data_IF_479958004031
#
_entry.id   IF_479958004031
#
_cell.length_a   1.000
_cell.length_b   1.000
_cell.length_c   1.000
_cell.angle_alpha   90.00
_cell.angle_beta   90.00
_cell.angle_gamma   90.00
#
_symmetry.space_group_name_H-M   'P 1'
#
loop_
_entity.id
_entity.type
_entity.pdbx_description
1 polymer ?
#
# COMPACT_ATOMS: atom_id res chain seq x y z
N UNK A 1 29.40 -12.73 -54.36
CA UNK A 1 29.01 -11.21 -54.69
C UNK A 1 28.00 -11.50 -53.76
N UNK A 2 28.38 -10.33 -52.71
CA UNK A 2 27.73 -9.35 -51.45
C UNK A 2 26.96 -9.99 -50.01
N UNK A 3 27.51 -9.96 -49.38
CA UNK A 3 27.27 -10.14 -47.81
C UNK A 3 25.77 -8.79 -47.30
N UNK A 4 24.77 -9.59 -46.40
CA UNK A 4 24.90 -8.31 -45.60
C UNK A 4 23.40 -9.80 -44.61
N UNK A 5 23.92 -9.50 -43.34
CA UNK A 5 23.01 -9.31 -41.44
C UNK A 5 21.57 -9.60 -41.65
N UNK A 6 20.91 -9.72 -40.61
CA UNK A 6 20.46 -9.44 -39.06
C UNK A 6 19.76 -10.31 -38.12
N UNK A 7 20.74 -10.16 -36.90
CA UNK A 7 20.21 -10.59 -35.77
C UNK A 7 19.19 -11.45 -35.47
N UNK A 8 19.63 -12.53 -34.56
CA UNK A 8 18.91 -12.80 -33.18
C UNK A 8 17.89 -12.55 -32.73
N UNK A 9 16.89 -14.30 -32.60
CA UNK A 9 16.30 -14.46 -31.46
C UNK A 9 16.08 -15.05 -30.66
N UNK A 10 16.92 -14.79 -29.44
CA UNK A 10 16.94 -15.61 -27.98
C UNK A 10 16.58 -14.92 -26.79
N UNK A 11 15.45 -15.20 -26.81
CA UNK A 11 14.51 -14.69 -25.75
C UNK A 11 12.93 -15.02 -25.45
N UNK A 12 12.38 -16.34 -25.06
CA UNK A 12 11.22 -16.59 -24.94
C UNK A 12 11.14 -17.97 -24.32
N UNK A 13 11.84 -17.78 -22.74
CA UNK A 13 11.33 -18.90 -21.64
C UNK A 13 11.73 -18.06 -20.41
N UNK A 14 10.99 -17.20 -19.86
CA UNK A 14 11.05 -17.50 -18.96
C UNK A 14 9.90 -15.88 -18.59
N UNK A 15 8.38 -16.02 -18.38
CA UNK A 15 7.53 -15.32 -17.85
C UNK A 15 6.92 -16.63 -17.03
N UNK A 16 7.14 -16.53 -15.81
CA UNK A 16 6.56 -17.19 -14.57
C UNK A 16 6.66 -16.76 -13.45
N UNK A 17 5.95 -15.48 -13.20
CA UNK A 17 5.44 -14.80 -11.55
C UNK A 17 6.63 -13.74 -11.39
N UNK A 18 6.36 -12.47 -11.53
CA UNK A 18 7.04 -11.23 -10.61
C UNK A 18 5.92 -10.50 -10.66
N UNK A 19 5.16 -10.22 -9.18
CA UNK A 19 3.96 -9.72 -8.83
C UNK A 19 4.10 -9.51 -7.48
N UNK A 20 5.24 -8.64 -6.86
CA UNK A 20 5.17 -8.28 -5.57
C UNK A 20 6.35 -7.82 -5.27
N UNK A 21 7.20 -6.88 -6.18
CA UNK A 21 8.23 -6.66 -6.08
C UNK A 21 9.29 -6.45 -5.09
N UNK A 22 8.47 -5.19 -3.74
CA UNK A 22 9.24 -4.84 -2.66
C UNK A 22 8.31 -4.18 -2.42
N UNK A 23 7.15 -4.62 -1.11
CA UNK A 23 5.84 -3.72 -0.60
C UNK A 23 6.51 -3.48 0.72
N UNK A 24 5.58 -1.98 0.81
CA UNK A 24 6.57 -1.28 2.19
C UNK A 24 5.57 -2.41 3.67
N UNK A 25 6.08 -2.08 5.00
CA UNK A 25 5.88 -3.09 5.44
C UNK A 25 5.29 -2.45 7.08
N UNK A 26 4.05 -1.63 7.46
CA UNK A 26 4.48 -0.88 8.32
C UNK A 26 4.33 -1.70 10.05
N UNK A 27 5.42 -1.75 10.62
CA UNK A 27 6.06 -2.84 11.69
C UNK A 27 5.19 -1.86 12.74
N UNK A 28 5.33 -0.77 12.55
CA UNK A 28 4.26 -0.37 14.10
C UNK A 28 6.01 0.82 14.32
N UNK A 29 7.23 0.87 13.60
CA UNK A 29 8.38 1.67 14.04
C UNK A 29 8.20 2.75 13.30
N UNK A 30 9.33 3.77 13.70
CA UNK A 30 9.58 4.91 12.72
C UNK A 30 9.30 5.27 10.97
N UNK A 31 9.75 3.90 10.29
CA UNK A 31 9.77 3.99 9.19
C UNK A 31 8.80 2.62 8.88
N UNK A 32 8.34 2.73 7.58
CA UNK A 32 8.56 1.33 6.31
C UNK A 32 9.49 0.01 5.96
N UNK A 33 9.54 -0.86 6.17
CA UNK A 33 10.41 -2.06 5.94
C UNK A 33 10.20 -2.64 4.76
N UNK A 34 10.95 -2.54 3.94
CA UNK A 34 10.51 -3.86 2.84
C UNK A 34 10.61 -5.19 3.18
N UNK A 35 9.25 -5.65 1.97
CA UNK A 35 8.87 -6.71 2.18
C UNK A 35 10.39 -8.27 1.81
N UNK A 36 11.15 -7.86 1.37
CA UNK A 36 12.11 -8.63 0.66
C UNK A 36 13.36 -7.69 0.43
N UNK A 37 14.35 -8.26 0.45
CA UNK A 37 15.92 -7.85 0.64
C UNK A 37 15.80 -7.87 -0.89
N UNK A 38 17.24 -6.16 -1.01
CA UNK A 38 17.68 -5.44 -2.21
C UNK A 38 17.78 -6.64 -3.19
N UNK A 39 17.50 -7.08 -4.72
CA UNK A 39 17.77 -7.72 -5.12
C UNK A 39 16.71 -9.34 -5.16
N UNK A 40 15.84 -9.39 -4.16
CA UNK A 40 15.73 -10.38 -3.74
C UNK A 40 13.97 -10.18 -4.56
N UNK A 41 13.33 -10.73 -5.32
CA UNK A 41 11.79 -11.31 -5.24
C UNK A 41 11.04 -12.22 -4.90
N UNK A 42 11.34 -12.55 -3.68
CA UNK A 42 10.48 -13.12 -2.25
C UNK A 42 11.30 -12.87 -0.91
N UNK A 43 10.20 -12.95 0.16
CA UNK A 43 11.43 -12.59 1.47
C UNK A 43 12.04 -13.74 2.12
N UNK A 44 12.45 -14.39 1.35
CA UNK A 44 13.04 -15.45 1.66
C UNK A 44 14.44 -15.88 1.24
N UNK A 45 14.74 -14.92 0.10
CA UNK A 45 15.59 -14.81 -0.74
C UNK A 45 17.14 -13.81 0.06
N UNK A 46 17.67 -14.68 -0.04
CA UNK A 46 19.54 -13.35 0.64
C UNK A 46 19.25 -11.87 -0.25
N UNK A 47 18.56 -11.62 -1.59
CA UNK A 47 18.75 -10.91 -2.15
C UNK A 47 20.37 -10.88 -3.00
N UNK A 48 20.97 -9.58 -3.39
CA UNK A 48 22.23 -9.04 -3.36
C UNK A 48 23.28 -8.65 -2.59
N UNK A 49 24.26 -8.42 -2.63
CA UNK A 49 25.57 -8.16 -1.67
C UNK A 49 26.26 -6.95 -2.55
N UNK A 50 26.49 -5.62 -1.62
CA UNK A 50 26.82 -4.34 -1.81
C UNK A 50 27.96 -4.32 -0.86
N UNK A 51 29.05 -3.72 -1.33
CA UNK A 51 29.85 -3.06 -0.69
C UNK A 51 29.34 -1.40 0.07
N UNK A 52 29.74 -1.04 1.52
CA UNK A 52 29.02 0.36 1.80
C UNK A 52 29.06 1.39 0.67
N UNK A 53 28.09 2.15 0.57
CA UNK A 53 28.16 3.13 -0.20
C UNK A 53 28.47 2.43 -1.84
N UNK A 54 28.43 1.59 -2.36
CA UNK A 54 27.91 1.39 -3.69
C UNK A 54 26.89 0.97 -4.19
N UNK A 55 26.75 0.90 -5.47
CA UNK A 55 25.21 1.09 -6.04
C UNK A 55 25.02 -0.59 -7.12
N UNK A 56 26.30 -0.46 -7.63
CA UNK A 56 26.34 -1.62 -8.12
C UNK A 56 26.71 -3.24 -7.38
N UNK A 57 26.27 -3.91 -7.70
CA UNK A 57 26.88 -5.33 -7.16
C UNK A 57 27.94 -6.00 -8.27
N UNK A 58 29.22 -6.49 -7.18
CA UNK A 58 30.18 -7.31 -7.96
C UNK A 58 30.94 -8.62 -7.16
N UNK A 59 31.85 -9.54 -7.89
CA UNK A 59 31.79 -10.76 -7.80
C UNK A 59 33.29 -10.51 -6.48
N UNK A 60 33.65 -9.64 -6.90
CA UNK A 60 34.97 -9.83 -5.50
C UNK A 60 35.25 -8.61 -4.65
N UNK A 61 34.78 -8.63 -3.02
CA UNK A 61 34.75 -7.85 -2.16
C UNK A 61 35.96 -7.52 -1.40
N UNK A 62 36.87 -6.42 -1.83
CA UNK A 62 38.13 -6.25 -1.03
C UNK A 62 38.49 -4.75 -1.14
N UNK A 63 39.52 -4.46 -1.01
CA UNK A 63 39.70 -2.33 -0.92
C UNK A 63 40.74 -2.55 -2.56
N UNK A 64 40.95 -3.65 -3.30
CA UNK A 64 41.45 -3.22 -4.21
C UNK A 64 40.27 -3.03 -5.72
N UNK A 65 38.85 -3.31 -5.08
CA UNK A 65 37.55 -3.19 -5.95
C UNK A 65 36.99 -2.24 -5.44
N UNK A 66 36.98 -1.81 -4.04
CA UNK A 66 36.18 -0.61 -3.75
C UNK A 66 36.06 0.86 -3.84
N UNK A 67 34.83 0.84 -4.39
CA UNK A 67 34.63 2.36 -5.41
C UNK A 67 35.50 3.52 -5.34
N UNK A 68 35.61 3.93 -3.61
CA UNK A 68 35.79 5.29 -3.01
C UNK A 68 37.73 5.45 -2.84
N UNK A 69 37.82 3.99 -3.08
CA UNK A 69 39.75 3.87 -3.05
C UNK A 69 39.81 3.08 -1.86
N UNK A 70 41.07 3.04 -1.27
CA UNK A 70 41.91 2.00 -0.19
C UNK A 70 41.82 2.68 1.04
N UNK A 71 42.06 1.49 2.52
CA UNK A 71 42.21 2.36 3.77
C UNK A 71 43.33 3.25 4.20
N UNK A 72 43.83 3.57 2.73
CA UNK A 72 44.89 4.71 3.45
C UNK A 72 44.34 6.05 2.19
N UNK A 73 43.67 5.60 1.49
CA UNK A 73 43.25 6.84 0.22
C UNK A 73 41.74 6.90 0.26
N UNK A 74 40.77 7.36 1.09
CA UNK A 74 39.31 6.91 0.62
C UNK A 74 39.04 8.63 0.25
N UNK A 75 37.79 8.44 -0.70
CA UNK A 75 37.93 9.68 -1.84
C UNK A 75 36.51 10.01 -0.98
N UNK A 76 35.49 9.30 -0.53
CA UNK A 76 34.14 9.57 0.12
C UNK A 76 34.13 9.30 1.48
N UNK A 77 33.58 9.75 2.00
CA UNK A 77 32.56 9.44 3.60
C UNK A 77 34.15 9.49 4.71
N UNK A 78 35.22 9.94 4.06
CA UNK A 78 36.54 10.20 4.75
C UNK A 78 36.49 11.42 6.32
N UNK A 79 37.84 12.02 6.56
CA UNK A 79 37.69 12.48 7.39
C UNK A 79 37.20 14.44 6.92
N UNK A 80 37.84 14.53 5.87
CA UNK A 80 37.71 15.55 5.22
C UNK A 80 36.25 16.24 4.47
N UNK A 81 35.54 15.12 4.07
CA UNK A 81 34.29 15.58 3.83
C UNK A 81 33.25 15.77 5.26
N UNK A 82 33.81 15.38 6.09
CA UNK A 82 32.87 15.17 7.44
C UNK A 82 31.25 14.18 7.10
N UNK A 83 31.04 13.62 6.01
CA UNK A 83 29.79 12.69 6.09
C UNK A 83 29.85 11.17 7.00
N UNK A 84 29.12 11.09 7.42
CA UNK A 84 28.80 10.56 8.49
C UNK A 84 27.19 8.87 7.76
N UNK A 85 26.40 9.61 6.58
CA UNK A 85 25.37 8.91 6.50
C UNK A 85 25.08 8.67 5.23
N UNK A 86 24.91 7.88 4.32
CA UNK A 86 24.63 7.63 2.45
C UNK A 86 23.92 8.81 1.99
N UNK A 87 24.51 10.00 0.88
CA UNK A 87 23.64 10.26 0.08
C UNK A 87 22.96 9.36 -0.76
N UNK A 88 21.68 9.72 -1.17
CA UNK A 88 21.16 8.92 -2.32
C UNK A 88 21.61 8.05 -3.50
N UNK A 89 22.73 8.58 -4.32
CA UNK A 89 23.61 8.41 -5.19
C UNK A 89 24.72 7.77 -4.51
N UNK A 90 24.95 6.97 -3.46
CA UNK A 90 25.86 6.30 -2.71
C UNK A 90 25.30 5.10 -2.11
N UNK A 91 23.54 5.12 -2.06
CA UNK A 91 22.49 4.37 -1.20
C UNK A 91 22.04 3.27 -2.68
N UNK A 92 22.41 2.21 -2.08
CA UNK A 92 22.42 1.25 -3.51
C UNK A 92 20.22 0.61 -3.29
N UNK A 93 20.01 1.09 -2.24
CA UNK A 93 18.41 0.77 -2.67
C UNK A 93 17.98 1.97 -3.09
N UNK A 94 18.19 3.28 -2.87
CA UNK A 94 17.52 4.71 -3.61
C UNK A 94 17.86 4.77 -5.09
N UNK A 95 18.91 4.37 -5.39
CA UNK A 95 19.95 3.99 -6.70
C UNK A 95 19.18 2.74 -7.92
N UNK A 96 18.56 1.38 -6.86
CA UNK A 96 18.09 0.90 -8.24
C UNK A 96 16.64 1.05 -7.10
N UNK A 97 15.92 0.97 -6.20
CA UNK A 97 14.46 1.03 -6.15
C UNK A 97 14.05 2.60 -6.25
N UNK A 98 14.58 3.43 -6.17
CA UNK A 98 13.91 4.78 -6.06
C UNK A 98 13.31 5.65 -5.02
N UNK A 99 12.84 6.52 -5.40
CA UNK A 99 11.26 7.22 -5.07
C UNK A 99 12.00 7.51 -3.28
N UNK A 100 10.92 7.06 -2.02
CA UNK A 100 11.38 6.96 -1.02
C UNK A 100 12.09 5.91 -0.25
N UNK A 101 12.63 4.95 -0.98
CA UNK A 101 13.17 3.85 -0.52
C UNK A 101 14.96 4.44 -0.38
N UNK A 102 15.49 3.45 0.48
CA UNK A 102 17.03 4.15 1.05
C UNK A 102 17.14 2.68 2.48
N UNK A 103 18.66 2.52 2.92
CA UNK A 103 18.90 1.89 3.33
C UNK A 103 18.37 2.51 4.86
N UNK A 104 18.37 1.52 5.79
CA UNK A 104 18.23 2.06 6.97
C UNK A 104 19.11 2.81 7.60
N UNK A 105 19.12 3.39 8.48
CA UNK A 105 19.90 4.16 9.88
C UNK A 105 20.25 3.53 10.96
N UNK A 106 21.48 3.52 11.23
CA UNK A 106 22.21 2.72 12.49
C UNK A 106 20.81 2.89 13.80
N UNK A 107 19.87 3.73 13.77
CA UNK A 107 19.01 4.56 14.84
C UNK A 107 17.93 3.52 14.28
N UNK A 108 17.44 3.49 13.41
CA UNK A 108 16.28 2.73 12.78
C UNK A 108 16.52 1.00 12.81
N UNK A 109 17.76 0.37 12.65
CA UNK A 109 18.26 -0.73 12.86
C UNK A 109 17.89 -1.26 14.21
N UNK A 110 18.20 -0.08 15.41
CA UNK A 110 18.39 -0.22 16.25
C UNK A 110 16.79 -0.42 17.31
N UNK A 111 15.54 0.62 16.53
CA UNK A 111 14.96 0.69 16.85
C UNK A 111 14.19 -0.70 16.55
N UNK A 112 14.33 -1.00 15.27
CA UNK A 112 13.81 -2.58 14.97
C UNK A 112 14.18 -3.86 16.15
N UNK A 113 15.66 -3.83 16.66
CA UNK A 113 15.91 -4.52 17.72
C UNK A 113 14.94 -4.57 18.88
N UNK A 114 14.69 -3.10 19.23
CA UNK A 114 14.70 -3.04 20.70
C UNK A 114 12.64 -3.08 20.59
N UNK A 115 12.31 -2.50 19.53
CA UNK A 115 10.52 -2.68 20.01
C UNK A 115 9.96 -4.03 19.60
N UNK A 116 10.76 -5.10 18.41
CA UNK A 116 10.22 -6.08 17.59
C UNK A 116 10.36 -7.63 18.34
N UNK A 117 9.41 -8.23 18.30
CA UNK A 117 9.73 -9.85 18.48
C UNK A 117 10.79 -10.32 17.27
N UNK A 118 11.71 -11.50 17.95
CA UNK A 118 12.59 -11.94 17.37
C UNK A 118 11.80 -13.76 17.56
N UNK A 119 11.86 -14.25 16.39
CA UNK A 119 11.63 -15.64 16.35
C UNK A 119 12.06 -16.43 15.46
N UNK A 120 13.09 -16.93 15.69
CA UNK A 120 14.30 -17.82 14.32
C UNK A 120 13.16 -18.80 13.96
N UNK A 121 13.50 -18.92 12.43
CA UNK A 121 12.87 -19.89 11.49
C UNK A 121 13.32 -20.38 10.45
N UNK A 122 13.03 -21.39 10.07
CA UNK A 122 12.61 -21.72 8.75
C UNK A 122 11.81 -21.98 8.00
N UNK A 123 12.26 -20.91 6.76
CA UNK A 123 11.31 -20.78 5.66
C UNK A 123 11.50 -21.42 4.82
N UNK A 124 11.07 -22.28 4.20
CA UNK A 124 11.38 -22.92 2.77
C UNK A 124 12.66 -23.19 2.76
N UNK A 125 13.25 -24.03 3.65
CA UNK A 125 14.84 -24.40 3.77
C UNK A 125 15.45 -23.16 4.17
N UNK A 126 15.19 -21.71 4.29
CA UNK A 126 16.15 -20.52 4.58
C UNK A 126 15.90 -20.52 5.81
N UNK A 127 17.25 -20.50 6.36
CA UNK A 127 17.44 -19.73 8.00
C UNK A 127 17.06 -18.43 8.68
N UNK A 128 16.22 -17.97 9.20
CA UNK A 128 16.53 -16.34 9.80
C UNK A 128 15.11 -16.34 10.76
N UNK A 129 15.14 -14.79 10.52
CA UNK A 129 13.91 -14.56 11.85
C UNK A 129 12.88 -14.15 11.01
N UNK A 130 12.28 -14.34 11.64
CA UNK A 130 10.87 -14.03 11.80
C UNK A 130 10.95 -12.54 12.63
N UNK A 131 10.36 -11.57 12.14
CA UNK A 131 10.39 -10.61 13.21
C UNK A 131 8.84 -10.12 13.21
N UNK A 132 8.22 -9.45 14.41
CA UNK A 132 6.97 -8.61 14.48
C UNK A 132 7.05 -7.60 15.12
N UNK A 133 6.69 -6.75 14.71
CA UNK A 133 6.46 -5.60 15.34
C UNK A 133 5.87 -5.08 16.02
N UNK A 134 5.00 -4.11 16.51
CA UNK A 134 4.32 -3.36 17.61
C UNK A 134 2.85 -3.07 16.59
N UNK A 135 2.99 -3.09 15.47
CA UNK A 135 1.62 -2.90 14.52
C UNK A 135 0.98 -4.36 14.68
N UNK A 136 1.63 -5.61 14.79
CA UNK A 136 1.46 -7.24 14.70
C UNK A 136 1.85 -7.65 12.99
N UNK A 137 2.10 -6.76 12.16
CA UNK A 137 2.87 -6.92 11.35
C UNK A 137 4.42 -7.73 11.31
N UNK A 138 4.55 -8.73 10.34
CA UNK A 138 5.59 -8.96 10.13
C UNK A 138 6.92 -9.10 8.96
N UNK A 139 7.75 -9.24 9.02
CA UNK A 139 8.79 -9.63 7.81
C UNK A 139 9.98 -10.57 8.47
N UNK A 140 10.23 -11.22 7.01
CA UNK A 140 11.28 -12.58 6.98
C UNK A 140 12.67 -11.60 7.16
N UNK A 141 13.42 -11.76 8.04
CA UNK A 141 14.51 -11.76 7.81
C UNK A 141 15.62 -12.66 7.32
N UNK A 142 16.77 -13.25 6.58
CA UNK A 142 17.01 -14.60 6.23
C UNK A 142 18.53 -14.37 6.13
N UNK A 143 19.00 -15.78 7.18
CA UNK A 143 20.68 -15.21 7.60
C UNK A 143 21.38 -15.34 6.16
N UNK A 144 21.44 -14.18 5.83
CA UNK A 144 21.77 -13.89 4.29
C UNK A 144 23.53 -13.86 4.55
N UNK A 145 24.56 -14.44 5.60
CA UNK A 145 26.10 -14.18 5.44
C UNK A 145 26.25 -13.16 5.02
N UNK A 146 27.54 -12.96 4.83
CA UNK A 146 28.48 -12.06 4.29
C UNK A 146 29.59 -12.53 3.41
N UNK A 147 29.85 -11.32 2.11
CA UNK A 147 31.08 -11.68 1.55
C UNK A 147 32.41 -11.11 1.57
N UNK A 148 33.42 -11.99 1.76
CA UNK A 148 34.76 -10.96 1.69
C UNK A 148 35.55 -11.84 0.49
N UNK A 149 36.08 -11.02 -0.25
CA UNK A 149 36.30 -11.26 -1.74
C UNK A 149 35.53 -11.92 -2.16
N UNK A 150 35.85 -13.39 -2.98
CA UNK A 150 34.63 -13.87 -4.08
C UNK A 150 33.91 -14.71 -3.52
N UNK A 151 34.37 -14.88 -1.94
CA UNK A 151 33.16 -16.09 -1.36
C UNK A 151 32.50 -15.75 -0.44
N UNK A 152 31.61 -16.61 -0.13
CA UNK A 152 30.51 -16.16 0.78
C UNK A 152 30.42 -16.73 2.16
N UNK A 153 30.35 -16.17 3.58
CA UNK A 153 31.06 -16.98 4.55
C UNK A 153 29.07 -16.58 5.10
N UNK A 154 29.02 -17.75 6.20
CA UNK A 154 27.81 -18.13 6.87
C UNK A 154 26.41 -17.97 6.63
N UNK A 155 26.37 -18.05 5.18
CA UNK A 155 25.08 -17.99 4.72
C UNK A 155 24.04 -18.88 5.72
N UNK A 156 22.90 -18.81 6.21
CA UNK A 156 22.02 -19.98 6.78
C UNK A 156 22.05 -19.51 8.08
N UNK A 157 23.16 -19.36 8.81
CA UNK A 157 23.58 -19.05 10.11
C UNK A 157 23.73 -17.82 10.77
N UNK A 158 24.19 -16.46 10.00
CA UNK A 158 24.40 -15.53 10.04
C UNK A 158 23.69 -14.65 9.14
N UNK A 159 23.06 -13.32 9.90
CA UNK A 159 22.46 -12.23 9.01
C UNK A 159 23.41 -10.69 9.17
N UNK A 160 23.52 -10.72 7.88
CA UNK A 160 24.39 -9.26 7.83
C UNK A 160 23.65 -8.44 6.79
N UNK A 161 23.32 -7.20 7.35
CA UNK A 161 22.95 -5.77 6.80
C UNK A 161 23.35 -4.83 7.12
N UNK A 162 23.46 -3.75 5.87
CA UNK A 162 24.22 -2.82 5.97
C UNK A 162 22.97 -1.82 6.39
N UNK A 163 23.47 -0.72 7.28
CA UNK A 163 22.92 0.45 7.37
C UNK A 163 23.50 1.48 6.63
N UNK A 164 22.67 2.72 6.14
CA UNK A 164 23.60 3.92 6.15
C UNK A 164 24.07 4.75 6.74
N UNK A 165 24.56 4.06 7.62
CA UNK A 165 25.34 4.88 8.89
C UNK A 165 26.79 4.27 8.92
N UNK A 166 28.09 5.12 8.65
CA UNK A 166 28.99 5.17 8.68
C UNK A 166 29.59 4.82 10.62
N UNK A 167 30.27 4.23 10.72
CA UNK A 167 30.90 4.16 11.85
C UNK A 167 31.18 5.76 13.12
N UNK A 168 31.11 5.85 14.09
CA UNK A 168 31.24 7.11 14.53
C UNK A 168 33.29 7.14 15.36
N UNK A 169 33.69 6.11 15.25
CA UNK A 169 34.85 5.94 15.58
C UNK A 169 35.95 6.03 14.58
N UNK A 170 35.49 5.41 13.54
CA UNK A 170 37.08 4.63 12.31
C UNK A 170 35.80 4.91 11.04
N UNK A 171 36.44 5.80 9.81
CA UNK A 171 35.70 5.90 8.97
C UNK A 171 35.98 4.72 7.77
N UNK A 172 36.75 3.38 7.97
CA UNK A 172 37.07 2.24 7.49
C UNK A 172 36.14 1.57 7.56
N UNK A 173 34.80 1.35 8.36
CA UNK A 173 33.86 0.83 8.88
C UNK A 173 32.45 1.52 9.22
N UNK A 174 31.53 0.86 8.25
CA UNK A 174 30.32 1.33 8.50
C UNK A 174 29.53 0.38 9.52
N UNK A 175 27.94 0.67 10.13
CA UNK A 175 27.12 0.06 11.36
C UNK A 175 26.68 -1.16 10.13
N UNK A 176 26.65 -1.83 10.99
CA UNK A 176 25.52 -3.24 10.11
C UNK A 176 24.87 -3.63 11.33
N UNK A 177 23.31 -4.35 11.00
CA UNK A 177 22.27 -4.92 11.93
C UNK A 177 22.81 -6.35 11.42
N UNK A 178 23.32 -7.22 12.89
CA UNK A 178 23.90 -8.52 12.88
C UNK A 178 22.79 -9.22 13.48
N UNK A 179 22.94 -10.60 13.47
CA UNK A 179 22.30 -12.05 14.10
C UNK A 179 22.15 -12.59 13.71
N UNK A 180 22.51 -13.98 14.80
CA UNK A 180 22.50 -15.35 14.81
C UNK A 180 21.04 -15.90 15.55
N UNK A 181 21.38 -16.88 15.81
CA UNK A 181 20.36 -17.76 16.59
C UNK A 181 20.26 -17.74 17.96
N UNK A 182 21.22 -16.70 18.97
CA UNK A 182 21.54 -16.24 20.02
C UNK A 182 21.42 -14.97 20.10
N UNK A 183 21.70 -14.08 19.55
CA UNK A 183 22.24 -12.66 19.57
C UNK A 183 21.91 -11.76 17.96
N UNK A 184 21.45 -10.53 18.65
CA UNK A 184 20.80 -9.92 17.38
C UNK A 184 21.55 -8.65 18.36
N UNK A 185 22.26 -7.66 17.04
CA UNK A 185 23.06 -6.79 17.60
C UNK A 185 22.78 -5.56 16.17
N UNK A 186 23.67 -4.27 16.60
CA UNK A 186 24.09 -3.44 16.12
C UNK A 186 25.66 -3.75 15.89
N UNK A 187 26.30 -4.03 14.76
CA UNK A 187 28.18 -3.74 15.12
C UNK A 187 28.35 -3.05 13.69
N UNK A 188 29.95 -3.30 13.59
CA UNK A 188 30.53 -2.78 12.61
C UNK A 188 30.93 -3.55 11.87
N UNK A 189 31.02 -3.30 10.30
CA UNK A 189 31.70 -4.52 8.96
C UNK A 189 32.77 -3.06 8.08
N UNK A 190 33.66 -3.82 8.32
CA UNK A 190 34.65 -3.12 6.87
C UNK A 190 33.69 -2.43 5.72
N UNK A 191 34.01 -1.51 5.17
CA UNK A 191 33.04 -0.97 3.95
C UNK A 191 33.25 -1.91 2.73
N UNK A 192 34.04 -2.69 2.57
CA UNK A 192 34.65 -3.49 1.08
C UNK A 192 33.71 -4.68 1.43
N UNK A 193 33.07 -5.12 2.75
CA UNK A 193 32.52 -6.21 2.79
C UNK A 193 31.48 -6.37 1.96
N UNK A 194 31.04 -7.36 1.80
CA UNK A 194 29.67 -7.52 1.04
C UNK A 194 27.92 -8.07 1.92
N UNK A 195 27.46 -7.32 2.34
CA UNK A 195 26.51 -7.04 2.87
C UNK A 195 25.08 -7.68 2.20
N UNK A 196 23.93 -7.90 2.58
CA UNK A 196 22.49 -7.83 1.91
C UNK A 196 21.98 -6.01 2.54
N UNK A 197 21.34 -5.67 2.01
CA UNK A 197 20.50 -4.68 2.03
C UNK A 197 18.81 -4.97 2.93
N UNK A 198 18.26 -4.32 3.18
CA UNK A 198 17.25 -5.20 3.80
C UNK A 198 16.02 -3.16 3.58
N UNK A 199 15.88 -2.57 2.52
CA UNK A 199 15.35 -1.05 2.33
C UNK A 199 14.67 -0.71 3.29
N UNK A 200 14.51 0.74 3.81
CA UNK A 200 13.39 1.32 4.61
C UNK A 200 12.92 2.32 3.33
N UNK A 201 11.27 2.65 3.52
CA UNK A 201 11.01 3.89 3.25
C UNK A 201 10.69 4.97 4.36
N UNK A 202 10.35 6.15 4.15
CA UNK A 202 9.68 6.56 5.20
C UNK A 202 8.39 6.28 5.27
N UNK A 203 8.08 6.43 6.74
CA UNK A 203 6.44 6.25 6.61
C UNK A 203 6.02 6.84 6.09
N UNK A 204 4.70 6.46 5.25
CA UNK A 204 3.99 7.80 5.00
C UNK A 204 3.36 8.45 6.23
N UNK A 205 3.82 9.05 6.70
CA UNK A 205 3.24 9.79 7.83
C UNK A 205 2.82 10.93 6.21
N UNK A 206 1.54 11.07 6.11
CA UNK A 206 0.90 12.15 5.97
C UNK A 206 1.08 13.26 6.39
N UNK A 207 1.84 14.13 6.81
CA UNK A 207 2.38 15.25 6.06
C UNK A 207 2.72 14.91 4.70
N UNK A 208 2.44 14.24 3.86
CA UNK A 208 1.31 14.52 2.60
C UNK A 208 0.54 15.49 2.30
N UNK A 209 1.52 16.23 1.44
CA UNK A 209 -0.30 16.85 0.80
C UNK A 209 -1.27 16.30 0.50
N UNK A 210 -1.99 15.83 1.41
CA UNK A 210 -3.40 15.02 1.30
C UNK A 210 -3.30 14.87 -0.82
N UNK A 211 -3.40 13.90 -0.85
CA UNK A 211 -4.05 13.55 -2.01
C UNK A 211 -5.41 14.46 -2.18
N UNK A 212 -5.40 15.68 -2.58
CA UNK A 212 -6.50 16.38 -2.47
C UNK A 212 -7.85 15.26 -3.19
N UNK A 213 -8.58 15.74 -1.94
CA UNK A 213 -9.98 14.66 -2.56
C UNK A 213 -10.43 14.98 -4.14
N UNK A 214 -10.20 16.16 -4.73
CA UNK A 214 -10.39 16.25 -6.17
C UNK A 214 -8.73 15.76 -6.91
N UNK A 215 -7.92 14.74 -6.12
CA UNK A 215 -7.67 14.32 -7.19
C UNK A 215 -7.46 12.73 -7.93
N UNK A 216 -7.47 11.96 -8.58
CA UNK A 216 -7.27 10.84 -8.74
C UNK A 216 -6.69 9.64 -9.26
N UNK A 217 -7.01 8.74 -9.06
CA UNK A 217 -5.91 7.64 -9.87
C UNK A 217 -6.36 7.17 -11.34
N UNK A 218 -5.70 6.96 -12.36
CA UNK A 218 -5.47 6.72 -13.60
C UNK A 218 -5.34 5.10 -13.75
N UNK A 219 -6.50 4.30 -13.52
CA UNK A 219 -7.03 2.90 -13.68
C UNK A 219 -6.51 2.28 -14.91
N UNK A 220 -6.27 2.67 -16.03
CA UNK A 220 -6.25 2.17 -17.03
C UNK A 220 -7.72 1.84 -17.76
N UNK A 221 -8.81 2.55 -17.05
CA UNK A 221 -10.40 2.27 -17.84
C UNK A 221 -10.79 3.74 -18.53
N UNK A 222 -11.83 3.43 -18.32
CA UNK A 222 -13.00 4.46 -19.36
C UNK A 222 -12.87 5.68 -18.40
N UNK A 223 -12.80 5.70 -17.06
CA UNK A 223 -12.80 7.02 -16.28
C UNK A 223 -11.88 6.72 -15.44
N UNK A 224 -11.55 7.94 -14.54
CA UNK A 224 -10.36 8.15 -13.45
C UNK A 224 -11.05 8.12 -12.32
N UNK A 225 -10.60 7.60 -10.91
CA UNK A 225 -11.23 7.36 -10.14
C UNK A 225 -11.03 8.08 -8.50
N UNK A 226 -11.73 8.62 -7.78
CA UNK A 226 -10.80 9.58 -6.82
C UNK A 226 -10.09 8.72 -5.51
N UNK A 227 -9.00 9.42 -5.56
CA UNK A 227 -8.11 8.74 -4.45
C UNK A 227 -8.94 8.37 -2.77
N UNK A 228 -9.95 9.31 -2.75
CA UNK A 228 -10.44 9.60 -1.57
C UNK A 228 -11.95 9.31 -1.30
N UNK A 229 -12.54 8.63 -0.76
CA UNK A 229 -14.33 8.81 -0.73
C UNK A 229 -14.23 10.23 -0.58
N UNK A 230 -15.90 10.45 -0.87
CA UNK A 230 -16.14 11.91 -0.60
C UNK A 230 -16.12 12.25 1.58
N UNK A 231 -15.53 13.31 1.71
CA UNK A 231 -15.67 13.07 3.24
C UNK A 231 -14.05 12.66 3.82
N UNK A 232 -13.58 11.72 3.07
CA UNK A 232 -12.57 11.01 3.62
C UNK A 232 -11.32 12.21 3.50
N UNK A 233 -10.10 12.00 4.51
CA UNK A 233 -8.71 12.64 4.39
C UNK A 233 -7.54 11.41 4.10
N UNK A 234 -8.13 10.54 3.91
CA UNK A 234 -7.18 9.23 3.53
C UNK A 234 -8.08 8.38 2.48
N UNK A 235 -6.89 7.86 1.83
CA UNK A 235 -7.72 6.88 0.50
C UNK A 235 -8.05 5.35 1.41
N UNK A 236 -7.95 4.96 2.79
CA UNK A 236 -8.36 4.11 3.68
C UNK A 236 -9.43 4.27 4.65
N UNK A 237 -9.96 5.71 4.62
CA UNK A 237 -11.00 6.47 5.18
C UNK A 237 -12.28 5.97 4.52
N UNK A 238 -13.43 5.31 5.78
CA UNK A 238 -14.65 5.24 4.84
C UNK A 238 -15.04 6.37 4.48
N UNK A 239 -14.82 7.68 5.21
CA UNK A 239 -15.45 8.77 4.60
C UNK A 239 -16.61 9.54 5.10
N UNK A 240 -17.56 9.90 4.41
CA UNK A 240 -18.61 10.15 5.13
C UNK A 240 -20.04 9.55 4.18
N UNK A 241 -21.04 9.36 4.85
CA UNK A 241 -22.36 8.74 4.40
C UNK A 241 -23.06 9.62 3.65
N UNK A 242 -24.12 9.27 2.50
CA UNK A 242 -25.02 9.65 2.07
C UNK A 242 -25.86 8.97 2.11
N UNK A 243 -27.21 9.29 2.50
CA UNK A 243 -28.43 8.60 1.81
C UNK A 243 -28.76 9.23 -0.08
N UNK A 244 -28.90 8.12 -0.75
CA UNK A 244 -29.04 8.11 -2.21
C UNK A 244 -29.57 9.58 -2.51
N UNK A 245 -29.07 10.43 -3.79
CA UNK A 245 -29.17 11.74 -3.72
C UNK A 245 -29.27 12.97 -2.86
N UNK A 246 -28.93 12.31 -1.68
CA UNK A 246 -28.90 14.00 -0.86
C UNK A 246 -26.94 14.23 -1.05
N UNK A 247 -26.96 15.54 -0.71
CA UNK A 247 -25.71 15.93 -0.39
C UNK A 247 -25.10 16.56 0.35
N UNK A 248 -25.70 16.00 1.84
CA UNK A 248 -25.14 16.09 3.42
C UNK A 248 -25.09 15.32 4.02
N UNK A 249 -24.25 14.95 4.48
CA UNK A 249 -24.02 14.18 6.00
C UNK A 249 -25.23 14.48 6.60
N UNK A 250 -26.05 13.25 7.39
CA UNK A 250 -26.92 13.52 8.60
C UNK A 250 -26.06 13.38 9.57
N UNK A 251 -25.91 14.27 10.14
CA UNK A 251 -24.67 14.45 11.44
C UNK A 251 -25.50 13.88 12.72
N UNK A 252 -25.06 13.13 13.52
CA UNK A 252 -25.43 12.27 15.09
C UNK A 252 -25.96 13.40 15.67
N UNK A 253 -27.04 13.56 16.07
CA UNK A 253 -27.05 13.49 17.84
C UNK A 253 -27.59 12.46 18.61
N UNK A 254 -26.72 12.03 19.04
CA UNK A 254 -26.81 10.72 20.24
C UNK A 254 -27.78 9.35 19.79
N UNK A 255 -28.32 9.51 18.51
CA UNK A 255 -29.26 8.83 17.67
C UNK A 255 -28.73 8.14 16.14
N UNK A 256 -27.27 8.09 15.92
CA UNK A 256 -26.72 7.90 14.48
C UNK A 256 -27.55 6.88 13.67
N UNK A 257 -28.19 6.08 14.21
CA UNK A 257 -28.89 5.26 13.51
C UNK A 257 -30.21 5.57 12.49
N UNK A 258 -31.05 6.69 13.47
CA UNK A 258 -32.56 7.02 12.90
C UNK A 258 -32.56 8.24 12.03
N UNK A 259 -31.31 8.27 11.54
CA UNK A 259 -31.31 9.66 10.97
C UNK A 259 -30.96 8.86 9.21
N UNK A 260 -30.91 7.52 9.18
CA UNK A 260 -30.84 7.16 7.67
C UNK A 260 -31.67 5.78 7.63
N UNK A 261 -32.78 6.57 7.41
CA UNK A 261 -34.08 5.95 7.37
C UNK A 261 -35.34 7.34 6.18
N UNK A 262 -36.34 5.96 6.12
CA UNK A 262 -37.87 6.60 5.40
C UNK A 262 -38.38 7.94 5.75
N UNK A 263 -38.13 8.01 7.13
CA UNK A 263 -38.54 9.04 7.61
C UNK A 263 -38.20 10.27 7.53
N UNK A 264 -36.56 10.08 7.10
CA UNK A 264 -35.73 11.40 7.00
C UNK A 264 -35.15 11.60 6.28
N UNK A 265 -35.62 10.67 5.12
CA UNK A 265 -35.51 11.05 3.56
C UNK A 265 -35.26 12.10 2.41
N UNK A 266 -34.68 12.48 1.85
CA UNK A 266 -34.83 14.13 1.37
C UNK A 266 -36.04 13.65 0.46
N UNK A 267 -36.25 12.86 -0.32
CA UNK A 267 -37.43 12.79 -1.10
C UNK A 267 -38.60 11.75 -0.77
N UNK A 268 -38.67 12.18 0.48
CA UNK A 268 -40.08 11.46 0.76
C UNK A 268 -40.08 10.11 1.73
N UNK A 269 -41.04 9.26 1.96
CA UNK A 269 -41.06 7.77 2.61
C UNK A 269 -41.47 6.86 1.62
N UNK A 270 -41.16 5.47 2.46
CA UNK A 270 -41.25 4.27 1.08
C UNK A 270 -42.25 4.37 0.43
N UNK A 271 -43.63 4.85 0.85
CA UNK A 271 -44.96 4.50 -0.12
C UNK A 271 -44.87 5.71 -0.87
N UNK A 272 -44.44 6.85 -0.73
CA UNK A 272 -44.44 8.21 -1.02
C UNK A 272 -43.06 9.28 -1.14
N UNK A 273 -42.84 8.58 -2.36
CA UNK A 273 -41.67 9.23 -3.00
C UNK A 273 -41.53 10.30 -4.21
N UNK A 274 -41.30 11.26 -3.87
CA UNK A 274 -41.07 12.57 -4.90
C UNK A 274 -40.33 12.89 -6.44
N UNK A 275 -39.50 12.22 -5.90
CA UNK A 275 -37.93 12.06 -7.44
C UNK A 275 -37.47 11.11 -7.52
N UNK A 276 -37.39 10.69 -8.90
CA UNK A 276 -36.69 10.00 -9.27
C UNK A 276 -37.69 8.76 -9.39
N UNK A 277 -38.55 8.76 -10.32
CA UNK A 277 -40.24 7.77 -10.22
C UNK A 277 -40.04 7.32 -11.16
N UNK A 278 -41.23 6.60 -11.76
CA UNK A 278 -41.68 5.97 -12.75
C UNK A 278 -42.06 7.49 -13.83
N UNK A 279 -42.97 8.04 -12.68
CA UNK A 279 -43.73 9.71 -13.33
C UNK A 279 -42.42 10.45 -13.71
N UNK A 280 -41.53 10.70 -13.08
CA UNK A 280 -40.62 11.91 -13.69
C UNK A 280 -39.68 10.84 -14.98
N UNK A 281 -39.68 9.84 -14.85
CA UNK A 281 -38.63 8.87 -15.53
C UNK A 281 -36.96 8.89 -15.84
N UNK A 282 -36.57 9.83 -14.58
CA UNK A 282 -35.35 9.91 -14.06
C UNK A 282 -34.75 8.69 -13.20
N UNK A 283 -34.25 7.94 -14.39
CA UNK A 283 -33.01 6.71 -13.38
C UNK A 283 -31.75 7.27 -13.05
N UNK A 284 -31.14 8.56 -13.23
CA UNK A 284 -30.13 8.97 -13.02
C UNK A 284 -30.14 9.93 -11.89
N UNK A 285 -29.45 10.34 -11.15
CA UNK A 285 -28.99 11.60 -10.47
C UNK A 285 -28.60 13.04 -11.28
N UNK A 286 -28.95 13.86 -10.67
CA UNK A 286 -29.02 15.09 -11.75
C UNK A 286 -27.48 15.52 -10.77
N UNK A 287 -26.63 16.20 -11.24
CA UNK A 287 -26.15 16.94 -11.30
C UNK A 287 -26.10 18.03 -9.20
N UNK A 288 -27.21 18.24 -9.58
CA UNK A 288 -27.58 18.67 -8.45
C UNK A 288 -28.41 17.89 -6.98
N UNK A 289 -28.38 16.52 -7.05
CA UNK A 289 -28.30 15.74 -5.77
C UNK A 289 -26.89 14.41 -5.50
N UNK A 290 -26.22 14.68 -6.74
CA UNK A 290 -24.72 14.41 -6.86
C UNK A 290 -24.14 14.58 -5.93
N UNK A 291 -23.53 14.45 -5.04
CA UNK A 291 -23.00 14.62 -3.74
C UNK A 291 -21.17 14.89 -4.22
N UNK A 292 -21.05 14.13 -5.51
CA UNK A 292 -19.69 13.88 -6.09
C UNK A 292 -19.45 15.20 -6.98
N UNK A 293 -20.60 15.32 -7.40
CA UNK A 293 -20.59 16.83 -8.63
C UNK A 293 -20.69 18.05 -7.69
N UNK A 294 -21.70 18.18 -6.48
CA UNK A 294 -21.65 19.41 -5.75
C UNK A 294 -20.38 19.64 -5.22
N UNK A 295 -19.55 18.23 -4.42
CA UNK A 295 -18.38 18.85 -3.26
C UNK A 295 -17.15 19.31 -3.67
N UNK A 296 -17.01 18.26 -5.26
CA UNK A 296 -15.66 18.36 -5.78
C UNK A 296 -16.06 19.19 -7.05
N UNK A 297 -17.10 19.30 -7.76
CA UNK A 297 -17.27 20.12 -9.26
C UNK A 297 -17.36 19.79 -10.35
N UNK A 298 -17.47 19.74 -11.61
CA UNK A 298 -17.94 19.31 -12.73
C UNK A 298 -16.12 19.17 -13.06
N UNK A 299 -15.73 17.93 -13.74
CA UNK A 299 -16.36 16.67 -14.31
C UNK A 299 -16.38 15.52 -13.09
N UNK A 300 -16.38 15.93 -12.17
CA UNK A 300 -16.55 14.77 -10.65
C UNK A 300 -18.20 14.31 -10.92
N UNK A 301 -18.36 13.03 -10.47
CA UNK A 301 -19.70 12.62 -10.68
C UNK A 301 -19.81 11.65 -9.88
N UNK A 302 -20.64 10.87 -8.66
CA UNK A 302 -20.95 9.41 -8.53
C UNK A 302 -20.53 8.31 -9.66
N UNK A 303 -20.32 6.90 -9.22
CA UNK A 303 -19.58 6.40 -10.49
C UNK A 303 -21.65 5.55 -11.00
N UNK A 304 -21.02 5.74 -12.12
CA UNK A 304 -22.42 4.42 -12.96
C UNK A 304 -22.15 3.14 -12.99
N UNK A 305 -23.49 2.16 -12.59
CA UNK A 305 -23.17 0.85 -12.88
C UNK A 305 -22.31 0.57 -13.81
N UNK A 306 -22.45 1.08 -15.45
CA UNK A 306 -20.74 0.64 -16.03
C UNK A 306 -19.76 0.82 -15.44
N UNK A 307 -19.19 1.93 -14.87
CA UNK A 307 -17.99 1.95 -14.61
C UNK A 307 -17.69 1.16 -13.44
N UNK A 308 -18.65 0.76 -12.10
CA UNK A 308 -17.93 -0.34 -11.37
C UNK A 308 -18.42 -1.09 -12.21
N UNK A 309 -19.03 -1.50 -12.85
CA UNK A 309 -19.18 -2.99 -13.81
C UNK A 309 -17.46 -2.68 -14.16
N UNK A 310 -17.02 -2.10 -15.34
CA UNK A 310 -15.87 -2.14 -15.57
C UNK A 310 -14.77 -1.78 -14.97
N UNK A 311 -14.56 -1.64 -13.77
CA UNK A 311 -13.69 -1.74 -12.89
C UNK A 311 -13.99 -3.45 -12.22
N UNK A 312 -15.01 -4.28 -11.73
CA UNK A 312 -14.90 -5.40 -11.16
C UNK A 312 -14.62 -6.12 -12.73
N UNK A 313 -14.72 -6.71 -14.19
CA UNK A 313 -14.17 -6.93 -14.98
C UNK A 313 -12.94 -7.00 -15.56
N UNK A 314 -12.02 -5.95 -15.29
CA UNK A 314 -11.18 -5.32 -15.80
C UNK A 314 -10.03 -5.07 -14.59
N UNK A 315 -10.44 -5.15 -13.37
CA UNK A 315 -9.36 -5.19 -12.22
C UNK A 315 -9.02 -5.99 -11.49
N UNK A 316 -7.85 -6.10 -11.03
CA UNK A 316 -7.77 -7.14 -10.05
C UNK A 316 -7.97 -6.34 -8.70
N UNK A 317 -8.86 -7.93 -8.16
CA UNK A 317 -9.16 -7.41 -6.74
C UNK A 317 -8.37 -8.24 -5.80
N UNK A 318 -7.06 -7.46 -4.66
CA UNK A 318 -6.63 -8.27 -3.47
C UNK A 318 -6.73 -8.15 -2.33
N UNK A 319 -7.40 -8.75 -1.43
CA UNK A 319 -8.13 -8.39 -0.38
C UNK A 319 -6.64 -7.99 0.47
N UNK A 320 -6.82 -6.89 1.75
CA UNK A 320 -5.92 -6.74 1.92
C UNK A 320 -5.96 -5.63 3.43
N UNK A 321 -4.82 -5.67 4.23
CA UNK A 321 -4.96 -4.54 5.25
C UNK A 321 -4.18 -3.30 5.58
N UNK A 322 -4.50 -2.42 5.16
CA UNK A 322 -4.10 -0.75 5.03
C UNK A 322 -4.02 -0.01 6.21
N UNK A 323 -3.00 0.94 6.57
CA UNK A 323 -3.19 1.40 8.04
C UNK A 323 -4.19 0.57 8.96
N UNK A 324 -4.12 -0.76 9.38
CA UNK A 324 -5.19 -1.59 9.78
C UNK A 324 -6.92 -1.22 9.54
N UNK A 325 -6.86 -0.82 8.51
CA UNK A 325 -8.27 -1.18 7.94
C UNK A 325 -8.31 -2.03 6.64
N UNK A 326 -9.28 -3.13 6.59
CA UNK A 326 -9.26 -3.96 5.63
C UNK A 326 -10.00 -3.42 4.33
N UNK A 327 -9.46 -4.39 3.59
CA UNK A 327 -10.36 -3.82 2.17
C UNK A 327 -9.66 -4.83 0.76
N UNK A 328 -10.17 -4.18 0.05
CA UNK A 328 -9.81 -4.71 -1.45
C UNK A 328 -8.58 -3.10 -2.39
N UNK A 329 -7.38 -3.88 -2.22
CA UNK A 329 -6.51 -3.71 -3.20
C UNK A 329 -7.03 -3.82 -4.35
N UNK A 330 -7.57 -2.30 -5.20
CA UNK A 330 -8.24 -2.65 -6.72
C UNK A 330 -6.98 -2.27 -7.71
N UNK A 331 -6.19 -3.33 -8.56
CA UNK A 331 -5.52 -2.68 -9.10
C UNK A 331 -5.76 -2.66 -10.89
N UNK A 332 -5.53 -1.68 -11.25
CA UNK A 332 -6.15 -1.80 -12.81
C UNK A 332 -5.10 -2.29 -14.00
N UNK A 333 -5.82 -2.36 -15.16
CA UNK A 333 -4.85 -2.94 -16.48
C UNK A 333 -3.44 -2.30 -16.54
N UNK A 334 -2.99 -1.02 -15.85
CA UNK A 334 -2.35 -0.49 -16.16
C UNK A 334 -0.79 0.03 -14.54
N UNK A 335 -1.35 -1.25 -13.46
CA UNK A 335 -0.91 -1.55 -12.38
C UNK A 335 -0.76 -0.49 -11.57
N UNK A 336 -1.74 0.79 -11.54
CA UNK A 336 -1.86 1.87 -10.67
C UNK A 336 -3.17 0.96 -9.64
N UNK A 337 -3.32 1.93 -8.48
CA UNK A 337 -4.32 0.94 -7.81
C UNK A 337 -5.02 2.13 -7.11
N UNK A 338 -6.29 1.50 -6.59
CA UNK A 338 -7.30 2.49 -5.54
C UNK A 338 -7.03 1.45 -4.43
N UNK A 339 -7.51 2.15 -3.13
CA UNK A 339 -8.18 0.60 -2.06
C UNK A 339 -9.87 1.13 -1.79
N UNK A 340 -10.33 0.36 -2.21
CA UNK A 340 -11.68 0.41 -1.31
C UNK A 340 -11.91 -0.13 0.16
N UNK A 341 -11.98 0.53 1.28
CA UNK A 341 -11.78 0.17 2.88
C UNK A 341 -13.52 -0.72 2.64
N UNK A 342 -13.26 -1.12 3.55
CA UNK A 342 -14.58 -2.09 4.22
C UNK A 342 -15.37 -1.19 4.62
N UNK A 343 -16.56 -0.95 4.57
CA UNK A 343 -17.45 0.47 4.86
C UNK A 343 -18.42 0.16 5.57
N UNK A 344 -19.09 -1.15 5.46
CA UNK A 344 -20.72 -0.91 6.00
C UNK A 344 -22.12 -0.37 5.81
N UNK A 345 -22.74 -0.25 6.60
CA UNK A 345 -23.93 0.44 6.20
C UNK A 345 -24.27 1.00 7.09
N UNK A 346 -24.98 2.40 7.16
CA UNK A 346 -25.82 3.13 8.18
C UNK A 346 -27.14 3.00 7.97
N UNK A 347 -28.36 2.65 8.77
CA UNK A 347 -29.49 2.97 8.56
C UNK A 347 -30.75 2.27 9.88
N UNK A 348 -32.01 1.53 9.38
CA UNK A 348 -33.28 1.22 10.19
C UNK A 348 -32.97 -0.06 10.08
N UNK A 349 -33.09 -1.16 10.77
CA UNK A 349 -34.00 -2.74 10.26
C UNK A 349 -34.90 -2.72 11.50
N UNK A 350 -36.39 -2.55 10.61
CA UNK A 350 -37.63 -2.99 11.76
C UNK A 350 -37.68 -4.29 11.92
N UNK A 351 -37.05 -4.61 13.30
CA UNK A 351 -37.29 -6.04 13.94
C UNK A 351 -38.78 -6.09 14.82
N UNK A 352 -39.43 -7.03 14.83
CA UNK A 352 -40.93 -7.09 15.19
C UNK A 352 -41.46 -5.87 16.20
N UNK A 353 -41.64 -4.56 14.89
CA UNK A 353 -42.16 -3.48 15.87
C UNK A 353 -41.54 -2.10 16.34
N UNK A 354 -40.33 -2.67 16.63
CA UNK A 354 -39.54 -1.96 17.04
C UNK A 354 -38.53 -1.53 16.13
N UNK A 355 -37.77 -0.13 16.28
CA UNK A 355 -36.67 -0.11 15.43
C UNK A 355 -35.51 -0.25 15.79
N UNK A 356 -34.52 -0.94 15.48
CA UNK A 356 -33.30 -1.21 15.94
C UNK A 356 -32.49 -0.91 15.21
N UNK A 357 -31.52 -0.05 15.23
CA UNK A 357 -30.38 0.10 14.48
C UNK A 357 -29.55 -0.43 13.89
N UNK A 358 -29.07 -0.49 12.64
CA UNK A 358 -28.42 -1.50 12.20
C UNK A 358 -26.94 -0.83 11.88
N UNK A 359 -26.03 -0.69 12.67
CA UNK A 359 -24.53 -0.86 12.15
C UNK A 359 -24.22 -1.84 11.47
N UNK A 360 -23.81 -2.34 10.63
CA UNK A 360 -23.49 -3.51 9.54
C UNK A 360 -22.14 -3.02 9.29
N UNK A 361 -21.32 -3.78 10.60
CA UNK A 361 -19.92 -3.42 10.95
C UNK A 361 -18.82 -4.05 9.76
N UNK A 362 -18.44 -3.02 9.77
CA UNK A 362 -16.97 -3.30 8.37
C UNK A 362 -16.23 -4.39 8.47
N UNK A 363 -16.68 -5.21 9.44
CA UNK A 363 -15.75 -6.57 9.51
C UNK A 363 -16.08 -7.23 8.42
N UNK A 364 -16.85 -7.41 7.54
CA UNK A 364 -17.59 -7.97 6.21
C UNK A 364 -18.03 -7.72 5.03
N UNK A 365 -18.61 -6.37 5.54
CA UNK A 365 -19.73 -5.91 4.24
C UNK A 365 -19.43 -4.38 4.08
N UNK A 366 -19.44 -4.51 2.55
CA UNK A 366 -18.98 -2.90 1.87
C UNK A 366 -20.31 -2.63 1.03
N UNK A 367 -20.62 -0.98 1.39
CA UNK A 367 -21.44 -0.69 -0.04
C UNK A 367 -21.51 0.68 -0.79
N UNK A 368 -21.31 0.98 -1.59
CA UNK A 368 -20.89 2.35 -2.30
C UNK A 368 -22.08 2.83 -3.24
N UNK A 369 -22.50 4.00 -3.17
CA UNK A 369 -23.55 4.50 -4.36
C UNK A 369 -23.05 4.64 -5.21
N UNK A 370 -23.87 3.94 -6.60
CA UNK A 370 -23.79 4.33 -8.01
C UNK A 370 -25.36 5.87 -8.08
N UNK A 371 -24.54 6.34 -8.88
CA UNK A 371 -25.94 7.12 -9.77
C UNK A 371 -27.45 6.96 -10.13
N UNK A 372 -27.26 5.51 -10.13
CA UNK A 372 -28.29 4.83 -10.66
C UNK A 372 -29.49 4.56 -10.04
N UNK A 373 -30.86 4.61 -10.17
CA UNK A 373 -31.77 4.19 -9.63
C UNK A 373 -32.20 2.51 -9.96
N UNK A 374 -32.87 2.08 -8.30
CA UNK A 374 -32.97 0.77 -9.07
C UNK A 374 -34.09 0.21 -9.94
N UNK A 375 -34.62 -0.95 -10.52
CA UNK A 375 -36.04 -1.28 -11.15
C UNK A 375 -36.51 -1.17 -9.93
N UNK A 376 -36.39 -1.32 -8.73
CA UNK A 376 -37.24 -1.24 -7.17
C UNK A 376 -37.19 0.05 -6.97
N UNK A 377 -38.54 0.63 -6.88
CA UNK A 377 -38.81 1.75 -6.70
C UNK A 377 -38.41 2.49 -5.65
N UNK A 378 -38.36 2.14 -4.29
CA UNK A 378 -37.53 2.44 -3.29
C UNK A 378 -35.61 1.86 -2.75
N UNK A 379 -35.37 1.28 -4.21
CA UNK A 379 -33.77 1.75 -4.00
C UNK A 379 -32.86 2.08 -5.21
N UNK A 380 -32.13 2.08 -5.04
CA UNK A 380 -30.68 2.35 -6.13
C UNK A 380 -29.51 1.67 -5.88
N UNK A 381 -28.86 1.46 -6.90
CA UNK A 381 -28.04 0.63 -7.41
C UNK A 381 -26.32 0.96 -6.53
N UNK A 382 -26.07 -0.24 -5.99
CA UNK A 382 -24.73 -0.24 -5.56
C UNK A 382 -23.80 -1.00 -5.93
N UNK A 383 -22.32 -0.54 -5.73
CA UNK A 383 -21.19 -1.84 -5.79
C UNK A 383 -21.54 -2.32 -4.13
N UNK A 384 -21.40 -3.71 -4.20
CA UNK A 384 -21.38 -4.23 -3.13
C UNK A 384 -20.54 -5.72 -3.00
N UNK A 385 -20.17 -5.58 -2.14
CA UNK A 385 -18.93 -6.95 -1.50
C UNK A 385 -19.09 -7.51 -0.39
N UNK A 386 -18.84 -8.70 -0.07
CA UNK A 386 -18.78 -9.23 1.12
C UNK A 386 -16.79 -10.19 0.83
N UNK A 387 -16.01 -10.06 2.56
CA UNK A 387 -15.27 -10.84 2.47
C UNK A 387 -15.74 -12.31 1.98
N UNK A 388 -14.68 -13.23 0.91
CA UNK A 388 -15.14 -13.96 0.29
C UNK A 388 -16.13 -13.78 -0.85
N UNK A 389 -16.81 -12.85 -1.42
CA UNK A 389 -17.75 -12.91 -2.54
C UNK A 389 -17.07 -12.03 -3.34
N UNK A 390 -17.34 -12.25 -4.39
CA UNK A 390 -16.82 -11.41 -5.75
C UNK A 390 -17.63 -10.21 -5.49
N UNK A 391 -16.88 -8.68 -5.53
CA UNK A 391 -17.61 -7.88 -5.75
C UNK A 391 -19.19 -7.90 -7.24
N UNK A 392 -19.99 -7.28 -6.71
CA UNK A 392 -21.19 -7.23 -7.59
C UNK A 392 -22.01 -5.93 -7.83
N UNK A 393 -22.47 -5.48 -8.61
CA UNK A 393 -23.99 -4.82 -8.68
C UNK A 393 -24.78 -5.66 -8.03
N UNK A 394 -25.92 -4.33 -6.94
CA UNK A 394 -27.35 -4.90 -6.32
C UNK A 394 -27.45 -4.06 -5.83
N UNK A 395 -28.98 -3.78 -6.07
CA UNK A 395 -30.14 -2.70 -5.48
C UNK A 395 -29.64 -2.66 -3.35
N UNK A 396 -29.85 -1.20 -3.17
CA UNK A 396 -30.13 -1.48 -1.80
C UNK A 396 -30.90 0.08 -1.55
N UNK A 397 -31.70 0.64 -0.51
CA UNK A 397 -32.99 1.42 -0.22
C UNK A 397 -32.20 2.59 -0.21
N UNK A 398 -32.79 3.71 -1.12
CA UNK A 398 -32.22 4.58 -1.14
C UNK A 398 -32.01 5.26 0.28
N UNK A 399 -32.86 5.03 1.03
CA UNK A 399 -32.90 6.07 2.45
C UNK A 399 -31.69 5.63 3.33
N UNK A 400 -30.39 4.67 2.89
CA UNK A 400 -29.69 4.10 3.82
C UNK A 400 -28.17 5.09 3.50
N UNK A 401 -27.32 5.35 4.59
CA UNK A 401 -26.22 5.85 4.24
C UNK A 401 -25.05 4.77 3.59
N UNK A 402 -25.07 5.00 3.21
CA UNK A 402 -23.34 4.55 2.20
C UNK A 402 -22.02 5.88 1.83
N UNK A 403 -20.69 5.65 1.47
CA UNK A 403 -19.86 6.14 1.39
C UNK A 403 -20.38 5.97 -0.24
N UNK A 404 -19.40 6.63 -1.09
CA UNK A 404 -19.25 7.51 -2.57
C UNK A 404 -17.60 7.57 -2.65
N UNK A 405 -17.56 6.71 -4.33
CA UNK A 405 -15.97 7.18 -4.38
C UNK A 405 -16.17 7.52 -5.78
N UNK A 406 -16.14 8.76 -5.62
CA UNK A 406 -16.25 9.49 -7.32
C UNK A 406 -15.22 9.40 -7.88
N UNK A 407 -15.96 9.02 -9.43
CA UNK A 407 -15.04 9.28 -10.55
C UNK A 407 -14.85 10.64 -11.28
N UNK A 408 -14.56 11.10 -12.13
CA UNK A 408 -14.12 11.89 -13.65
C UNK A 408 -13.65 11.45 -14.49
N UNK A 409 -14.08 12.39 -15.66
CA UNK A 409 -13.96 12.19 -16.88
C UNK A 409 -13.93 13.41 -18.38
#
# INVERSE_FOLDING_TARGET
MKRKYILLLVAAMAAFGAYAQHEPVDLGLSVDWASCNLGASAPEQYGAYYSWGETATKSVFSWNTYRYGNSDALTKYNKSDGNRTLAPENDAASATWGGAWRMPTKAECAELLDKCTWTWSNRSGVNGYIVTGPSGNTIFLPASGQREGSEASDVGSWGCYWSATLNHRSILVAESLSFDQGLSSVEVASRIVGQAIRPVCTKNSVEVSLPDPSTYVDLGLSVKWATCNIGAKNPWECGEYYAWGETEEKRPDNYRYYSYGWCNYKFGEKDFILKYTAHDGKVNLEDGDDVASLKLGTPWHMPSVAEFEELIKKCRWTWTTWHSIKGYKVTGPNGNFIFLPTTGAIGVVYDCGKIVGCYIGPDYESFYWTKEKSLNENCAEILYWKKDLSPKISGSYRCYGYPVRPVFK
#
